data_IF_543226455998
#
_entry.id   IF_543226455998
#
_cell.length_a   1.000
_cell.length_b   1.000
_cell.length_c   1.000
_cell.angle_alpha   90.00
_cell.angle_beta   90.00
_cell.angle_gamma   90.00
#
_symmetry.space_group_name_H-M   'P 1'
#
loop_
_entity.id
_entity.type
_entity.pdbx_description
1 polymer ?
#
# COMPACT_ATOMS: atom_id res chain seq x y z
N UNK A 1 -2.66 -20.16 5.49
CA UNK A 1 -3.45 -20.41 3.92
C UNK A 1 -2.28 -21.41 3.21
N UNK A 2 -2.61 -22.00 2.93
CA UNK A 2 -1.55 -23.04 1.48
C UNK A 2 -1.03 -21.70 0.68
N UNK A 3 0.32 -22.98 1.08
CA UNK A 3 1.80 -21.67 0.18
C UNK A 3 1.25 -21.40 -1.17
N UNK A 4 0.44 -22.13 -1.84
CA UNK A 4 0.29 -22.42 -3.41
C UNK A 4 -0.59 -21.08 -3.21
N UNK A 5 -1.92 -20.49 -2.66
CA UNK A 5 -2.63 -19.48 -2.42
C UNK A 5 -1.29 -18.57 -2.59
N UNK A 6 -0.53 -18.15 -1.58
CA UNK A 6 0.57 -16.98 -1.12
C UNK A 6 1.34 -16.63 -2.83
N UNK A 7 1.66 -17.85 -3.36
CA UNK A 7 2.23 -17.68 -4.52
C UNK A 7 1.28 -17.34 -5.64
N UNK A 8 0.39 -17.52 -6.04
CA UNK A 8 -0.85 -16.88 -6.79
C UNK A 8 -0.81 -15.82 -6.51
N UNK A 9 -1.28 -15.20 -5.01
CA UNK A 9 -1.64 -13.73 -5.04
C UNK A 9 -0.14 -12.81 -5.47
N UNK A 10 0.58 -13.28 -4.98
CA UNK A 10 2.48 -12.35 -5.50
C UNK A 10 2.30 -12.24 -6.76
N UNK A 11 1.92 -13.39 -7.50
CA UNK A 11 2.41 -13.68 -9.20
C UNK A 11 1.27 -12.61 -9.70
N UNK A 12 -0.07 -12.73 -9.22
CA UNK A 12 -0.90 -11.56 -9.87
C UNK A 12 -0.51 -10.11 -9.31
N UNK A 13 -0.23 -10.04 -8.30
CA UNK A 13 0.37 -8.39 -7.86
C UNK A 13 1.39 -8.04 -8.12
N UNK A 14 2.20 -8.99 -8.85
CA UNK A 14 3.31 -8.53 -9.32
C UNK A 14 3.31 -7.96 -11.09
N UNK A 15 2.34 -9.06 -11.44
CA UNK A 15 2.16 -8.87 -12.77
C UNK A 15 1.41 -7.69 -13.22
N UNK A 16 0.46 -6.90 -11.88
CA UNK A 16 -0.51 -5.80 -11.97
C UNK A 16 0.60 -4.91 -11.49
N UNK A 17 1.09 -4.83 -10.65
CA UNK A 17 2.35 -3.92 -10.17
C UNK A 17 3.45 -3.49 -12.08
N UNK A 18 3.64 -4.60 -12.43
CA UNK A 18 4.41 -4.08 -13.81
C UNK A 18 3.66 -3.72 -15.18
N UNK A 19 2.81 -4.33 -14.90
CA UNK A 19 1.76 -3.62 -16.20
C UNK A 19 1.13 -2.36 -15.80
N UNK A 20 1.35 -1.71 -15.23
CA UNK A 20 0.77 0.04 -14.80
C UNK A 20 2.02 0.77 -14.85
N UNK A 21 3.38 0.16 -13.99
CA UNK A 21 4.50 0.94 -13.56
C UNK A 21 4.44 1.33 -12.63
N UNK A 22 3.86 0.69 -10.99
CA UNK A 22 3.35 1.39 -10.10
C UNK A 22 3.89 0.68 -9.14
N UNK A 23 4.06 1.10 -7.93
CA UNK A 23 4.85 0.58 -6.88
C UNK A 23 3.96 0.49 -5.67
N UNK A 24 4.29 0.23 -4.72
CA UNK A 24 3.54 0.27 -3.08
C UNK A 24 4.69 0.76 -2.07
N UNK A 25 4.47 1.64 -1.08
CA UNK A 25 5.43 2.15 -0.09
C UNK A 25 4.70 1.95 1.09
N UNK A 26 5.61 1.55 2.19
CA UNK A 26 4.90 2.07 3.38
C UNK A 26 5.73 3.25 3.70
N UNK A 27 5.32 4.45 4.38
CA UNK A 27 5.89 5.75 4.96
C UNK A 27 5.79 5.82 6.46
N UNK A 28 6.83 6.16 7.44
CA UNK A 28 6.55 6.93 8.81
C UNK A 28 7.24 8.26 8.81
N UNK A 29 6.57 9.11 10.14
CA UNK A 29 7.30 10.28 10.05
C UNK A 29 8.82 10.40 10.53
N UNK A 30 9.85 11.13 10.54
CA UNK A 30 10.86 11.01 11.01
C UNK A 30 10.93 11.05 12.44
N UNK A 31 9.88 11.60 12.89
CA UNK A 31 10.01 11.60 14.74
C UNK A 31 9.34 10.49 14.88
N UNK A 32 8.85 9.60 14.41
CA UNK A 32 8.02 8.61 14.88
C UNK A 32 9.50 7.53 15.69
N UNK A 33 10.37 7.22 15.99
CA UNK A 33 10.92 6.65 17.20
C UNK A 33 10.56 7.21 18.18
N UNK A 34 10.69 7.62 18.90
CA UNK A 34 10.96 8.23 20.15
C UNK A 34 9.59 7.94 21.34
N UNK A 35 8.25 7.87 20.62
CA UNK A 35 7.24 7.37 21.29
C UNK A 35 6.17 6.08 20.70
N UNK A 36 6.83 5.11 19.39
CA UNK A 36 5.90 5.05 18.48
C UNK A 36 5.67 4.93 17.71
N UNK A 37 4.74 4.14 16.56
CA UNK A 37 5.01 4.67 14.93
C UNK A 37 3.67 5.50 15.24
N UNK A 38 4.18 6.87 14.82
CA UNK A 38 3.03 7.66 14.28
C UNK A 38 2.92 8.02 12.88
N UNK A 39 1.73 8.23 12.37
CA UNK A 39 1.50 8.87 11.09
C UNK A 39 2.01 7.73 10.07
N UNK A 40 1.81 6.93 10.03
CA UNK A 40 2.15 5.25 9.39
C UNK A 40 1.44 5.74 8.04
N UNK A 41 1.63 4.97 6.78
CA UNK A 41 0.69 5.59 5.65
C UNK A 41 1.48 4.57 4.39
N UNK A 42 0.58 3.81 4.34
CA UNK A 42 0.74 3.56 2.44
C UNK A 42 0.41 3.92 1.45
N UNK A 43 1.61 4.05 0.52
CA UNK A 43 0.84 4.46 -0.48
C UNK A 43 1.25 4.25 -1.88
N UNK A 44 0.47 4.20 -2.87
CA UNK A 44 0.59 3.51 -4.28
C UNK A 44 0.82 4.76 -5.43
N UNK A 45 2.02 4.71 -5.73
CA UNK A 45 2.48 5.58 -6.78
C UNK A 45 2.16 4.84 -8.15
N UNK A 46 2.26 5.73 -9.34
CA UNK A 46 2.13 5.07 -10.99
C UNK A 46 2.98 6.30 -11.81
N UNK A 47 4.25 5.80 -12.31
CA UNK A 47 5.11 6.87 -12.65
C UNK A 47 5.35 7.78 -12.06
N UNK A 48 6.20 7.40 -10.95
CA UNK A 48 6.06 8.43 -10.11
C UNK A 48 5.22 9.50 -9.27
N UNK A 49 4.23 8.97 -9.71
CA UNK A 49 3.18 10.32 -9.55
C UNK A 49 2.17 9.17 -8.16
N UNK A 50 1.82 9.92 -6.63
CA UNK A 50 0.72 9.01 -5.69
C UNK A 50 -0.42 9.14 -6.07
N UNK A 51 -1.33 7.94 -6.55
CA UNK A 51 -2.21 7.90 -6.63
C UNK A 51 -3.18 7.64 -6.23
N UNK A 52 -2.91 6.64 -4.91
CA UNK A 52 -3.83 6.57 -3.36
C UNK A 52 -3.01 6.48 -2.53
N UNK A 53 -3.37 7.10 -1.36
CA UNK A 53 -2.53 7.30 -0.16
C UNK A 53 -3.99 6.49 1.15
N UNK A 54 -3.28 5.83 1.88
CA UNK A 54 -4.06 5.83 3.38
C UNK A 54 -3.99 7.16 4.27
N UNK A 55 -5.08 7.10 5.54
CA UNK A 55 -5.17 8.03 6.30
C UNK A 55 -3.81 8.02 7.19
N UNK A 56 -3.38 9.11 8.08
CA UNK A 56 -1.98 8.99 8.78
C UNK A 56 -2.11 8.25 10.01
N UNK A 57 -1.29 7.46 9.85
CA UNK A 57 -1.58 6.37 11.24
C UNK A 57 -2.40 5.09 10.86
N UNK A 58 -2.72 4.54 9.66
CA UNK A 58 -3.37 3.51 9.09
C UNK A 58 -2.30 2.94 7.90
N UNK A 59 -1.51 2.03 8.53
CA UNK A 59 -0.30 1.08 8.05
C UNK A 59 -0.55 0.01 7.18
N UNK A 60 -2.36 -0.12 6.56
CA UNK A 60 -2.61 -0.94 6.35
C UNK A 60 -3.45 -0.44 5.07
N UNK A 61 -3.36 -1.48 3.62
CA UNK A 61 -4.67 -0.94 2.54
C UNK A 61 -5.01 -2.29 2.59
N UNK A 62 -6.70 -2.38 2.63
CA UNK A 62 -7.14 -3.27 2.41
C UNK A 62 -8.12 -3.28 1.31
N UNK A 63 -9.28 -4.49 1.04
CA UNK A 63 -10.40 -3.63 -0.31
C UNK A 63 -11.29 -3.09 0.27
N UNK A 64 -11.43 -2.92 1.40
CA UNK A 64 -12.52 -1.78 1.73
C UNK A 64 -12.16 -0.24 1.79
N UNK A 65 -11.13 0.12 2.10
CA UNK A 65 -10.37 1.15 1.74
C UNK A 65 -9.56 1.80 0.47
N UNK A 66 -9.53 0.50 -0.02
CA UNK A 66 -9.18 0.93 -1.67
C UNK A 66 -10.34 1.12 -2.47
N UNK A 67 -11.52 0.75 -1.90
CA UNK A 67 -12.69 0.99 -2.24
C UNK A 67 -13.06 2.21 -2.16
N UNK A 68 -13.13 2.89 -0.86
CA UNK A 68 -13.14 4.10 -0.33
C UNK A 68 -12.26 5.16 -1.15
N UNK A 69 -10.91 4.87 -1.26
CA UNK A 69 -9.84 5.72 -2.33
C UNK A 69 -10.67 5.78 -3.65
N UNK A 70 -11.14 4.98 -4.18
CA UNK A 70 -11.77 4.56 -5.75
C UNK A 70 -13.19 5.07 -5.65
N UNK A 71 -13.93 5.40 -4.88
CA UNK A 71 -14.95 5.86 -4.55
C UNK A 71 -14.96 7.72 -4.24
N UNK A 72 -13.99 7.99 -4.34
CA UNK A 72 -14.13 9.60 -3.65
C UNK A 72 -13.95 10.18 -5.00
#
# INVERSE_FOLDING_TARGET
>A
MSRDKNVEFLTKLHALLAEYGASIAWSCSPYSDTHGIYDEAMTIEVGNKEIARTESGCGWLDACQLKCIIGG
#
